data_IF_731571776002
#
_entry.id   IF_731571776002
#
_cell.length_a   1.000
_cell.length_b   1.000
_cell.length_c   1.000
_cell.angle_alpha   90.00
_cell.angle_beta   90.00
_cell.angle_gamma   90.00
#
_symmetry.space_group_name_H-M   'P 1'
#
loop_
_entity.id
_entity.type
_entity.pdbx_description
1 polymer ?
#
# COMPACT_ATOMS: atom_id res chain seq x y z
N UNK A 1 -8.53 17.89 -5.11
CA UNK A 1 -7.99 16.66 -5.19
C UNK A 1 -6.43 16.87 -5.14
N UNK A 2 -5.44 17.88 -6.05
CA UNK A 2 -4.06 17.79 -5.63
C UNK A 2 -3.94 17.82 -3.64
N UNK A 3 -4.29 18.31 -3.29
CA UNK A 3 -4.04 19.40 -1.91
C UNK A 3 -3.84 18.20 -0.97
N UNK A 4 -4.22 17.05 -0.70
CA UNK A 4 -4.41 16.01 0.10
C UNK A 4 -3.09 15.08 0.09
N UNK A 5 -2.69 15.53 -1.20
CA UNK A 5 -1.43 14.30 -1.17
C UNK A 5 -0.02 15.17 -0.68
N UNK A 6 0.01 16.52 -0.77
CA UNK A 6 1.07 17.22 0.08
C UNK A 6 0.83 17.15 1.74
N UNK A 7 -0.40 16.93 2.36
CA UNK A 7 -0.41 17.07 3.54
C UNK A 7 -0.42 15.48 4.34
N UNK A 8 -0.39 14.28 3.26
CA UNK A 8 0.16 12.73 4.04
C UNK A 8 1.43 12.42 3.30
N UNK A 9 2.43 13.33 2.57
CA UNK A 9 3.43 12.93 2.37
C UNK A 9 3.54 12.12 1.32
N UNK A 10 2.22 12.03 0.31
CA UNK A 10 2.27 10.58 -0.42
C UNK A 10 2.12 9.38 -0.04
N UNK A 11 1.99 9.16 1.09
CA UNK A 11 1.98 7.76 1.47
C UNK A 11 1.08 6.54 0.77
N UNK A 12 0.09 6.55 0.29
CA UNK A 12 -0.08 5.83 -1.25
C UNK A 12 0.48 5.48 -2.16
N UNK A 13 1.46 6.57 -2.47
CA UNK A 13 2.50 5.92 -3.74
C UNK A 13 3.60 5.78 -3.32
N UNK A 14 3.96 5.05 -1.88
CA UNK A 14 4.96 4.67 -1.39
C UNK A 14 5.16 3.24 -1.17
N UNK A 15 3.67 2.80 -1.22
CA UNK A 15 3.68 1.02 -0.89
C UNK A 15 2.98 0.54 -2.38
N UNK A 16 2.49 -0.35 -2.20
CA UNK A 16 1.70 -0.94 -2.90
C UNK A 16 1.31 -2.35 -2.17
N UNK A 17 0.02 -2.55 -1.65
CA UNK A 17 -0.41 -4.06 -1.33
C UNK A 17 -1.55 -4.71 -2.18
N UNK A 18 -1.36 -6.06 -1.59
CA UNK A 18 -2.16 -6.94 -1.99
C UNK A 18 -2.61 -7.98 -1.61
N UNK A 19 -3.74 -8.19 -1.36
CA UNK A 19 -3.82 -9.93 -0.92
C UNK A 19 -3.17 -10.50 -1.02
N UNK A 20 -2.97 -11.35 -0.11
CA UNK A 20 -2.54 -13.10 0.11
C UNK A 20 -2.97 -14.09 0.33
N UNK A 21 -2.87 -15.41 -0.17
CA UNK A 21 -3.65 -16.66 0.32
C UNK A 21 -3.49 -16.52 2.14
N UNK A 22 -4.45 -17.10 3.12
CA UNK A 22 -3.96 -17.35 4.34
C UNK A 22 -2.85 -18.72 4.57
N UNK A 23 -1.99 -18.62 5.12
CA UNK A 23 -1.18 -19.78 5.48
C UNK A 23 -1.68 -20.83 5.95
N UNK A 24 -1.90 -21.99 5.48
CA UNK A 24 -2.81 -23.24 5.68
C UNK A 24 -1.86 -24.13 6.82
N UNK A 25 -0.36 -24.08 6.11
CA UNK A 25 0.33 -24.95 6.73
C UNK A 25 1.79 -24.72 6.59
N UNK A 26 2.44 -25.49 7.84
CA UNK A 26 3.81 -24.82 7.99
C UNK A 26 4.77 -24.58 6.82
N UNK A 27 4.98 -25.25 5.53
CA UNK A 27 5.55 -25.09 4.34
C UNK A 27 5.09 -23.40 4.35
N UNK A 28 3.40 -22.95 4.32
CA UNK A 28 3.24 -21.96 3.66
C UNK A 28 3.64 -20.55 4.58
N UNK A 29 3.66 -21.25 5.75
CA UNK A 29 4.29 -20.31 6.94
C UNK A 29 6.31 -20.08 6.35
N UNK A 30 6.51 -20.51 5.85
CA UNK A 30 8.10 -19.96 5.69
C UNK A 30 7.96 -19.39 4.53
N UNK A 31 7.13 -19.56 3.80
CA UNK A 31 6.72 -18.60 2.63
C UNK A 31 6.71 -17.29 2.80
N UNK A 32 5.78 -17.15 4.13
CA UNK A 32 5.98 -15.99 4.58
C UNK A 32 6.68 -14.94 4.89
N UNK A 33 7.01 -15.86 5.94
CA UNK A 33 8.78 -16.06 6.45
C UNK A 33 9.91 -15.26 5.42
N UNK A 34 9.74 -16.06 4.32
CA UNK A 34 10.62 -15.95 3.24
C UNK A 34 10.51 -14.33 2.93
N UNK A 35 9.47 -14.04 2.45
CA UNK A 35 8.91 -12.60 2.08
C UNK A 35 9.67 -12.08 3.20
N UNK A 36 8.85 -11.81 4.10
CA UNK A 36 9.77 -10.60 5.24
C UNK A 36 11.42 -10.75 5.44
N UNK A 37 11.73 -11.80 4.92
CA UNK A 37 13.69 -11.21 4.54
C UNK A 37 13.94 -10.25 3.60
N UNK A 38 13.31 -9.63 3.09
CA UNK A 38 13.23 -8.74 2.22
C UNK A 38 12.84 -7.23 2.37
N UNK A 39 13.71 -6.43 2.51
CA UNK A 39 14.23 -4.74 2.97
C UNK A 39 12.32 -4.40 2.38
N UNK A 40 11.55 -3.55 3.25
CA UNK A 40 10.66 -2.96 3.06
C UNK A 40 9.15 -3.75 2.38
N UNK A 41 9.28 -5.42 2.92
CA UNK A 41 8.58 -6.11 3.26
C UNK A 41 7.78 -5.84 4.55
N UNK A 42 6.58 -5.76 4.20
CA UNK A 42 5.46 -5.99 5.65
C UNK A 42 4.34 -7.03 5.18
N UNK A 43 3.84 -8.14 5.96
CA UNK A 43 3.00 -8.80 6.31
C UNK A 43 1.55 -7.96 7.48
N UNK A 44 0.42 -8.48 7.15
CA UNK A 44 -0.48 -7.91 8.18
C UNK A 44 -1.97 -8.70 7.35
N UNK A 45 -2.51 -8.71 8.50
CA UNK A 45 -3.68 -9.56 9.01
C UNK A 45 -4.78 -8.66 9.22
N UNK A 46 -5.97 -8.25 8.33
CA UNK A 46 -7.12 -7.48 8.59
C UNK A 46 -8.57 -8.25 8.23
N UNK A 47 -9.54 -7.93 8.94
CA UNK A 47 -10.68 -9.08 9.35
C UNK A 47 -10.49 -10.56 8.74
N UNK A 48 -9.18 -10.95 8.57
CA UNK A 48 -8.94 -12.50 8.49
C UNK A 48 -8.53 -12.59 7.12
N UNK A 49 -8.25 -11.65 6.63
CA UNK A 49 -7.27 -11.28 5.21
C UNK A 49 -6.38 -11.22 5.64
N UNK A 50 -5.31 -11.90 4.47
CA UNK A 50 -3.79 -11.78 5.11
C UNK A 50 -3.64 -10.65 3.72
N UNK A 51 -2.17 -9.46 3.74
CA UNK A 51 -2.04 -9.07 3.07
C UNK A 51 -0.71 -8.31 3.43
N UNK A 52 0.22 -8.69 1.98
CA UNK A 52 1.91 -8.23 1.83
C UNK A 52 1.57 -6.97 1.41
N UNK A 53 2.13 -6.09 1.85
CA UNK A 53 2.65 -5.09 1.58
C UNK A 53 4.28 -4.48 1.37
N UNK A 54 4.50 -3.95 -0.15
CA UNK A 54 5.95 -4.12 -0.24
C UNK A 54 6.29 -1.88 -0.36
N UNK A 55 7.19 -1.99 0.25
CA UNK A 55 7.78 -0.14 0.54
C UNK A 55 8.28 0.21 -0.56
N UNK A 56 7.47 0.48 -1.68
CA UNK A 56 8.21 1.09 -2.93
C UNK A 56 7.49 1.78 -3.59
N UNK A 57 8.83 3.32 -4.09
CA UNK A 57 8.21 4.43 -4.30
C UNK A 57 7.74 4.50 -5.61
N UNK A 58 6.59 4.81 -5.72
CA UNK A 58 6.11 4.88 -7.20
C UNK A 58 7.05 6.18 -8.42
N UNK A 59 6.88 5.87 -9.40
CA UNK A 59 8.35 7.05 -10.20
C UNK A 59 7.30 7.91 -10.47
N UNK A 60 5.54 8.13 -10.28
CA UNK A 60 5.11 8.97 -10.91
C UNK A 60 4.69 10.47 -9.85
N UNK A 61 5.56 9.87 -8.49
CA UNK A 61 5.36 10.77 -7.11
C UNK A 61 6.13 11.97 -7.24
N UNK A 62 6.00 13.27 -7.78
CA UNK A 62 6.54 13.88 -7.54
C UNK A 62 7.43 14.80 -6.17
N UNK A 63 8.41 15.43 -6.03
CA UNK A 63 9.52 15.82 -4.39
C UNK A 63 8.29 16.86 -4.01
N UNK A 64 7.36 17.19 -3.89
CA UNK A 64 5.93 17.85 -3.35
C UNK A 64 4.98 17.15 -3.16
N UNK A 65 5.20 15.84 -3.03
CA UNK A 65 4.35 14.57 -2.84
C UNK A 65 3.30 14.54 -3.45
N UNK A 66 3.57 15.19 -4.57
CA UNK A 66 1.94 15.63 -5.66
C UNK A 66 2.27 13.82 -6.61
N UNK A 67 0.82 13.52 -7.15
CA UNK A 67 1.01 12.83 -8.35
C UNK A 67 1.19 13.44 -9.90
N UNK A 68 2.23 13.20 -10.59
CA UNK A 68 2.37 13.72 -11.85
C UNK A 68 1.31 13.98 -12.95
N UNK A 69 0.91 12.51 -12.82
CA UNK A 69 -0.19 11.91 -13.40
C UNK A 69 -1.72 11.84 -13.56
N UNK A 70 -2.07 12.92 -12.35
CA UNK A 70 -3.29 12.59 -11.23
C UNK A 70 -4.30 12.70 -12.00
N UNK A 71 -5.10 12.85 -13.40
CA UNK A 71 -5.73 12.73 -14.18
C UNK A 71 -5.45 11.51 -14.97
N UNK A 72 -4.90 10.91 -14.75
CA UNK A 72 -4.32 9.80 -16.14
C UNK A 72 -3.95 8.70 -14.93
N UNK A 73 -4.54 8.60 -13.68
CA UNK A 73 -3.95 7.71 -12.81
C UNK A 73 -4.51 6.62 -13.00
N UNK A 74 -4.07 4.87 -12.94
CA UNK A 74 -4.42 3.69 -12.95
C UNK A 74 -5.80 3.86 -12.19
N UNK A 75 -6.51 2.60 -12.52
CA UNK A 75 -7.74 2.45 -11.52
C UNK A 75 -8.03 2.50 -10.16
N UNK A 76 -7.08 1.35 -9.56
CA UNK A 76 -6.73 1.16 -8.47
C UNK A 76 -6.58 2.07 -7.74
N UNK A 77 -5.41 3.35 -8.24
CA UNK A 77 -5.47 4.84 -7.60
C UNK A 77 -6.54 5.74 -7.91
N UNK A 78 -7.34 5.72 -8.36
CA UNK A 78 -9.05 6.21 -9.11
C UNK A 78 -9.93 5.66 -7.34
N UNK A 79 -9.82 4.11 -7.16
CA UNK A 79 -10.94 3.77 -6.38
C UNK A 79 -10.33 3.66 -4.88
N UNK A 80 -8.72 4.46 -4.61
CA UNK A 80 -8.45 4.71 -3.71
C UNK A 80 -9.20 5.33 -2.41
N UNK A 81 -10.23 4.75 -1.73
CA UNK A 81 -10.82 5.73 -0.89
C UNK A 81 -10.00 6.53 0.51
N UNK A 82 -10.70 7.80 1.00
CA UNK A 82 -9.60 8.36 2.41
C UNK A 82 -10.40 7.89 3.33
N UNK A 83 -11.64 7.19 3.48
CA UNK A 83 -11.86 6.52 4.30
C UNK A 83 -11.35 5.05 5.48
N UNK A 84 -9.82 4.61 4.74
CA UNK A 84 -9.22 3.74 4.69
C UNK A 84 -8.25 4.28 4.69
N UNK A 85 -7.41 5.63 4.86
CA UNK A 85 -6.51 6.18 4.64
C UNK A 85 -5.94 6.38 5.99
N UNK A 86 -4.83 5.33 6.61
CA UNK A 86 -3.60 5.69 7.88
C UNK A 86 -3.57 7.41 8.32
N UNK A 87 -3.66 7.81 7.78
CA UNK A 87 -3.78 9.33 8.23
C UNK A 87 -5.10 10.31 8.31
N UNK A 88 -5.88 9.70 7.19
CA UNK A 88 -7.43 10.76 7.45
C UNK A 88 -8.56 10.23 7.36
N UNK A 89 -8.12 8.64 7.48
CA UNK A 89 -9.03 7.96 8.35
C UNK A 89 -10.10 7.89 9.54
N UNK A 90 -11.14 8.90 9.24
CA UNK A 90 -12.31 8.81 10.13
C UNK A 90 -12.69 7.67 10.99
N UNK A 91 -11.76 6.99 12.16
CA UNK A 91 -12.85 5.86 12.60
C UNK A 91 -13.35 6.07 13.40
#
# INVERSE_FOLDING_TARGET
MKMKCGTCGGKCCRYFCFEIDEPDDVDEFEDVRWYLYHEGVTVHVDEGDWFISIANRCNSLNDDNTCSVYDNRPLICRKYSQSHCDETGLD
#
